data_IF_126038559305
#
_entry.id   IF_126038559305
#
_cell.length_a   1.000
_cell.length_b   1.000
_cell.length_c   1.000
_cell.angle_alpha   90.00
_cell.angle_beta   90.00
_cell.angle_gamma   90.00
#
_symmetry.space_group_name_H-M   'P 1'
#
loop_
_entity.id
_entity.type
_entity.pdbx_description
1 polymer ?
#
# COMPACT_ATOMS: atom_id res chain seq x y z
N UNK A 1 44.76 -12.04 -17.72
CA UNK A 1 44.80 -12.97 -16.67
C UNK A 1 42.89 -13.12 -16.16
N UNK A 2 43.01 -14.24 -16.13
CA UNK A 2 41.26 -14.76 -15.51
C UNK A 2 41.56 -13.90 -14.36
N UNK A 3 40.35 -13.45 -13.48
CA UNK A 3 40.34 -13.39 -12.22
C UNK A 3 39.96 -14.46 -11.47
N UNK A 4 40.42 -14.71 -10.19
CA UNK A 4 40.63 -16.09 -9.70
C UNK A 4 39.41 -15.15 -8.87
N UNK A 5 38.30 -16.18 -8.81
CA UNK A 5 37.27 -15.83 -8.16
C UNK A 5 37.63 -16.89 -6.41
N UNK A 6 37.84 -16.00 -5.95
CA UNK A 6 37.96 -16.99 -4.30
C UNK A 6 36.25 -17.32 -3.36
N UNK A 7 35.59 -17.69 -4.04
CA UNK A 7 34.38 -17.92 -3.47
C UNK A 7 33.85 -19.16 -3.61
N UNK A 8 32.83 -19.92 -3.26
CA UNK A 8 31.81 -21.12 -3.36
C UNK A 8 31.14 -21.14 -4.68
N UNK A 9 31.62 -21.82 -5.50
CA UNK A 9 31.13 -21.88 -7.00
C UNK A 9 29.41 -22.11 -6.83
N UNK A 10 29.31 -22.57 -5.86
CA UNK A 10 27.47 -23.10 -5.40
C UNK A 10 26.81 -22.43 -5.45
N UNK A 11 27.48 -20.51 -4.33
CA UNK A 11 26.88 -19.57 -4.42
C UNK A 11 26.06 -18.94 -6.15
N UNK A 12 24.85 -18.20 -5.55
CA UNK A 12 23.91 -17.81 -6.83
C UNK A 12 24.75 -16.97 -6.92
N UNK A 13 24.92 -16.02 -8.19
CA UNK A 13 25.44 -14.50 -8.65
C UNK A 13 24.83 -13.62 -8.45
N UNK A 14 23.41 -14.12 -7.93
CA UNK A 14 22.34 -12.71 -7.58
C UNK A 14 22.30 -11.83 -8.36
N UNK A 15 22.35 -11.81 -9.84
CA UNK A 15 22.57 -10.84 -10.73
C UNK A 15 21.35 -10.69 -11.64
N UNK A 16 20.35 -11.32 -11.12
CA UNK A 16 19.18 -11.78 -11.72
C UNK A 16 18.21 -11.48 -10.71
N UNK A 17 17.01 -10.96 -10.87
CA UNK A 17 15.97 -10.85 -9.92
C UNK A 17 15.55 -11.83 -9.53
N UNK A 18 15.26 -13.02 -10.32
CA UNK A 18 14.62 -14.38 -9.98
C UNK A 18 16.27 -14.91 -8.90
N UNK A 19 16.92 -14.59 -8.59
CA UNK A 19 17.69 -15.28 -7.38
C UNK A 19 17.15 -15.10 -6.50
N UNK A 20 16.38 -13.61 -5.99
CA UNK A 20 16.02 -13.46 -4.94
C UNK A 20 14.58 -14.37 -4.85
N UNK A 21 14.17 -14.97 -3.74
CA UNK A 21 13.30 -15.65 -3.53
C UNK A 21 12.28 -14.81 -3.23
N UNK A 22 11.48 -14.28 -4.73
CA UNK A 22 10.50 -13.99 -4.42
C UNK A 22 8.95 -15.40 -5.27
N UNK A 23 9.16 -15.91 -3.88
CA UNK A 23 8.09 -16.57 -4.03
C UNK A 23 6.51 -16.28 -5.52
N UNK A 24 6.72 -17.32 -6.40
CA UNK A 24 5.43 -17.02 -6.74
C UNK A 24 4.32 -17.15 -6.32
N UNK A 25 3.13 -15.96 -6.75
CA UNK A 25 2.24 -15.82 -5.99
C UNK A 25 1.70 -17.13 -6.30
N UNK A 26 1.22 -18.18 -5.22
CA UNK A 26 0.36 -19.20 -5.71
C UNK A 26 -1.29 -19.14 -5.88
N UNK A 27 -0.79 -19.96 -7.36
CA UNK A 27 -1.69 -20.41 -8.55
C UNK A 27 -3.12 -20.54 -7.82
N UNK A 28 -3.62 -20.74 -6.47
CA UNK A 28 -5.06 -21.02 -5.76
C UNK A 28 -5.20 -19.60 -5.86
N UNK A 29 -7.20 -20.24 -6.42
CA UNK A 29 -8.05 -18.83 -6.03
C UNK A 29 -8.15 -18.05 -4.71
N UNK A 30 -7.58 -16.80 -4.49
CA UNK A 30 -7.45 -16.10 -3.77
C UNK A 30 -8.53 -15.29 -3.63
N UNK A 31 -9.54 -15.18 -2.28
CA UNK A 31 -10.98 -14.11 -2.12
C UNK A 31 -10.11 -12.96 -1.60
N UNK A 32 -10.16 -11.63 -2.24
CA UNK A 32 -9.17 -10.23 -2.06
C UNK A 32 -10.49 -9.69 -1.95
N UNK A 33 -10.93 -9.33 -0.02
CA UNK A 33 -11.52 -8.37 0.42
C UNK A 33 -11.23 -6.60 0.16
N UNK A 34 -11.31 -5.97 -0.55
CA UNK A 34 -10.84 -4.46 0.04
C UNK A 34 -11.72 -3.81 0.32
N UNK A 35 -11.68 -3.90 1.72
CA UNK A 35 -12.74 -2.51 2.46
C UNK A 35 -11.77 -1.29 2.16
N UNK A 36 -12.81 0.30 1.87
CA UNK A 36 -12.51 1.32 2.18
C UNK A 36 -12.86 1.74 3.53
N UNK A 37 -11.67 1.76 4.70
CA UNK A 37 -11.81 1.83 5.58
C UNK A 37 -12.57 3.42 5.90
N UNK A 38 -11.95 4.28 4.98
CA UNK A 38 -12.01 5.84 4.92
C UNK A 38 -12.94 6.08 4.74
N UNK A 39 -14.11 6.80 5.10
CA UNK A 39 -15.66 7.25 4.90
C UNK A 39 -15.29 8.24 3.68
N UNK A 40 -15.91 8.58 2.88
CA UNK A 40 -15.79 9.09 1.77
C UNK A 40 -15.80 10.34 1.68
N UNK A 41 -16.32 11.32 2.84
CA UNK A 41 -16.06 12.85 3.35
C UNK A 41 -16.10 13.17 4.18
N UNK A 42 -15.39 13.89 4.58
CA UNK A 42 -14.91 14.31 6.04
C UNK A 42 -16.27 14.97 7.02
N UNK A 43 -17.61 14.79 6.58
CA UNK A 43 -18.50 14.93 7.27
C UNK A 43 -19.58 13.68 7.39
N UNK A 44 -19.04 12.70 7.12
CA UNK A 44 -19.09 11.23 7.58
C UNK A 44 -18.36 10.77 8.58
N UNK A 45 -18.75 10.16 9.67
CA UNK A 45 -18.30 9.47 10.98
C UNK A 45 -17.62 10.79 11.76
N UNK A 46 -17.70 12.03 11.49
CA UNK A 46 -16.88 13.04 12.02
C UNK A 46 -17.17 13.62 13.35
N UNK A 47 -16.61 13.46 14.66
CA UNK A 47 -16.83 13.80 15.83
C UNK A 47 -17.06 15.55 15.79
N UNK A 48 -16.41 16.12 14.64
CA UNK A 48 -16.39 17.72 14.57
C UNK A 48 -17.89 18.42 14.22
N UNK A 49 -18.45 17.50 13.30
CA UNK A 49 -19.68 17.52 12.62
C UNK A 49 -20.50 17.24 12.33
N UNK A 50 -21.81 18.19 13.47
CA UNK A 50 -22.89 17.63 13.50
C UNK A 50 -23.83 18.46 12.45
N UNK A 51 -24.91 17.63 12.29
CA UNK A 51 -25.83 18.46 11.13
C UNK A 51 -26.49 19.60 11.78
N UNK A 52 -26.92 20.80 11.16
CA UNK A 52 -27.21 21.50 11.67
C UNK A 52 -27.09 22.27 13.19
N UNK A 53 -25.51 21.77 13.63
CA UNK A 53 -25.10 22.60 14.36
C UNK A 53 -23.91 23.36 13.78
N UNK A 54 -23.48 22.88 12.63
CA UNK A 54 -21.99 23.67 12.41
C UNK A 54 -22.58 24.86 11.28
N UNK A 55 -21.75 25.86 11.86
CA UNK A 55 -22.43 27.06 11.32
C UNK A 55 -21.81 27.50 9.68
N UNK A 56 -20.95 27.05 9.32
CA UNK A 56 -20.83 26.81 7.68
C UNK A 56 -20.46 25.65 7.37
N UNK A 57 -20.77 24.62 6.78
CA UNK A 57 -20.67 23.50 6.44
C UNK A 57 -20.52 23.32 4.84
N UNK A 58 -20.00 24.04 4.56
CA UNK A 58 -19.37 24.75 3.21
C UNK A 58 -17.69 24.77 3.38
N UNK A 59 -17.44 25.61 4.43
CA UNK A 59 -15.91 25.84 5.21
C UNK A 59 -15.25 24.37 5.52
N UNK A 60 -16.34 23.64 6.05
CA UNK A 60 -16.02 22.35 6.85
C UNK A 60 -15.69 21.55 5.33
N UNK A 61 -16.39 21.80 4.51
CA UNK A 61 -16.19 20.79 3.06
C UNK A 61 -14.47 21.33 2.44
N UNK A 62 -14.80 22.61 2.18
CA UNK A 62 -13.74 23.03 1.59
C UNK A 62 -11.91 23.04 2.34
N UNK A 63 -12.16 23.15 3.46
CA UNK A 63 -10.81 22.71 4.38
C UNK A 63 -10.64 21.19 3.39
N UNK A 64 -11.10 20.02 3.73
CA UNK A 64 -10.80 19.00 3.58
C UNK A 64 -11.00 18.44 1.92
N UNK A 65 -10.97 19.48 1.47
CA UNK A 65 -10.93 19.07 -0.49
C UNK A 65 -10.13 20.22 -0.91
N UNK A 66 -9.16 19.35 -0.80
CA UNK A 66 -7.41 20.01 -1.88
C UNK A 66 -7.63 19.53 -3.02
#
# INVERSE_FOLDING_TARGET
>A
MEPRQPGNKKMPNFDQLNDRIILESAATPTIVIKTNLDPKNATENNPYYQEGEVKDPKAVKNYFEE
#
